data_IF_679637023811
#
_entry.id   IF_679637023811
#
_cell.length_a   1.000
_cell.length_b   1.000
_cell.length_c   1.000
_cell.angle_alpha   90.00
_cell.angle_beta   90.00
_cell.angle_gamma   90.00
#
_symmetry.space_group_name_H-M   'P 1'
#
loop_
_entity.id
_entity.type
_entity.pdbx_description
1 polymer ?
#
# COMPACT_ATOMS: atom_id res chain seq x y z
N UNK A 1 9.11 48.72 25.51
CA UNK A 1 9.88 48.20 27.02
C UNK A 1 11.81 48.73 26.53
N UNK A 2 11.81 49.87 26.31
CA UNK A 2 13.21 49.68 27.94
C UNK A 2 14.21 49.01 27.96
N UNK A 3 15.54 49.27 28.39
CA UNK A 3 16.11 50.64 29.16
C UNK A 3 17.45 50.39 28.84
N UNK A 4 18.49 51.74 28.23
CA UNK A 4 19.05 52.37 29.58
C UNK A 4 20.29 51.66 29.80
N UNK A 5 21.74 51.83 29.05
CA UNK A 5 22.42 51.34 30.38
C UNK A 5 23.30 52.61 30.64
N UNK A 6 23.35 52.60 32.14
CA UNK A 6 24.51 53.44 32.75
C UNK A 6 25.31 53.46 32.40
N UNK A 7 26.57 54.43 32.06
CA UNK A 7 26.80 55.72 33.21
C UNK A 7 28.11 54.87 34.14
N UNK A 8 29.04 55.66 33.51
CA UNK A 8 30.30 54.92 33.60
C UNK A 8 30.46 56.35 35.40
N UNK A 9 31.71 55.92 35.99
CA UNK A 9 32.33 56.54 36.52
C UNK A 9 33.11 58.09 36.35
N UNK A 10 33.49 59.42 37.17
CA UNK A 10 34.38 60.20 37.30
C UNK A 10 34.24 60.83 38.60
N UNK A 11 34.99 60.59 39.13
CA UNK A 11 36.08 60.43 40.28
C UNK A 11 36.34 62.38 39.73
N UNK A 12 36.30 62.84 40.54
CA UNK A 12 36.95 64.59 41.08
C UNK A 12 37.05 64.75 42.60
N UNK A 13 37.84 64.99 43.68
CA UNK A 13 38.84 65.04 44.19
C UNK A 13 38.68 67.39 43.98
N UNK A 14 38.78 67.69 44.99
CA UNK A 14 39.74 68.30 45.91
C UNK A 14 39.09 69.68 47.00
N UNK A 15 40.37 69.93 48.01
CA UNK A 15 39.82 70.58 49.06
C UNK A 15 40.28 71.76 49.22
N UNK A 16 39.84 71.96 51.06
CA UNK A 16 41.07 73.35 51.90
C UNK A 16 40.73 74.99 51.77
N UNK A 17 41.14 75.14 53.08
CA UNK A 17 41.10 76.88 53.37
C UNK A 17 39.73 76.93 54.24
N UNK A 18 40.22 77.90 55.64
CA UNK A 18 41.00 78.78 56.45
C UNK A 18 40.62 80.11 57.10
N UNK A 19 40.52 80.19 58.85
CA UNK A 19 40.35 81.29 58.88
C UNK A 19 39.92 81.20 60.26
N UNK A 20 40.64 81.21 61.59
CA UNK A 20 41.63 82.13 61.93
C UNK A 20 41.03 83.23 62.77
N UNK A 21 41.66 83.56 64.17
CA UNK A 21 40.96 84.12 65.05
C UNK A 21 41.08 85.60 65.34
N UNK A 22 40.37 86.14 65.63
CA UNK A 22 40.85 87.38 66.90
C UNK A 22 39.67 87.85 68.04
N UNK A 23 39.02 87.95 68.98
CA UNK A 23 39.80 88.50 69.75
C UNK A 23 39.34 89.11 70.92
N UNK A 24 38.79 89.11 72.18
CA UNK A 24 38.96 89.68 72.98
C UNK A 24 37.85 91.20 73.83
N UNK A 25 37.07 91.15 74.66
CA UNK A 25 36.97 91.85 75.39
C UNK A 25 36.09 91.78 77.26
N UNK A 26 37.45 91.65 78.20
CA UNK A 26 36.89 92.10 79.66
C UNK A 26 35.86 91.71 80.05
N UNK A 27 35.69 90.34 81.29
CA UNK A 27 34.96 90.06 82.57
C UNK A 27 33.60 90.82 83.31
N UNK A 28 33.09 90.72 84.33
CA UNK A 28 33.25 89.20 85.32
C UNK A 28 32.25 89.23 85.96
N UNK A 29 31.84 87.99 86.05
CA UNK A 29 30.40 87.13 86.91
C UNK A 29 30.41 85.77 87.85
N UNK A 30 31.65 85.17 88.17
CA UNK A 30 31.88 84.26 89.16
C UNK A 30 30.57 84.51 90.05
N UNK A 31 29.75 83.86 90.07
CA UNK A 31 28.57 83.14 91.16
C UNK A 31 27.09 82.78 90.20
N UNK A 32 27.13 82.68 89.23
CA UNK A 32 26.50 82.50 88.33
C UNK A 32 26.44 81.52 87.52
N UNK A 33 27.45 80.74 87.58
CA UNK A 33 28.34 79.73 86.34
C UNK A 33 27.69 78.58 86.48
N UNK A 34 27.54 77.98 88.02
CA UNK A 34 26.61 76.80 88.16
C UNK A 34 25.62 76.30 87.75
N UNK A 35 24.81 77.32 87.29
CA UNK A 35 23.59 77.14 87.21
C UNK A 35 23.27 77.51 85.38
N UNK A 36 24.31 77.85 84.30
CA UNK A 36 24.75 78.57 83.09
C UNK A 36 25.42 77.35 83.03
N UNK A 37 26.23 76.96 83.34
CA UNK A 37 27.25 75.44 83.35
C UNK A 37 26.25 74.46 83.41
N UNK A 38 25.25 73.84 84.66
CA UNK A 38 24.47 72.77 84.10
C UNK A 38 22.95 72.93 83.79
N UNK A 39 22.61 74.10 83.07
CA UNK A 39 21.62 74.35 82.27
C UNK A 39 22.54 74.05 80.40
N UNK A 40 23.73 74.33 80.52
CA UNK A 40 24.24 73.97 79.39
C UNK A 40 24.80 72.39 78.91
N UNK A 41 25.25 71.58 80.59
CA UNK A 41 25.34 70.43 80.48
C UNK A 41 24.45 69.29 80.17
N UNK A 42 22.61 69.87 80.83
CA UNK A 42 21.94 69.37 80.28
C UNK A 42 21.37 68.97 79.10
N UNK A 43 21.67 70.04 78.19
CA UNK A 43 21.30 70.97 76.60
C UNK A 43 22.51 69.44 76.06
N UNK A 44 23.72 69.56 76.22
CA UNK A 44 24.89 67.90 76.10
C UNK A 44 24.67 66.87 76.44
N UNK A 45 23.46 66.64 77.42
CA UNK A 45 23.26 65.64 77.63
C UNK A 45 22.04 64.50 76.85
N UNK A 46 21.00 66.17 76.47
CA UNK A 46 20.14 66.09 76.12
C UNK A 46 20.36 65.57 74.14
N UNK A 47 20.89 65.99 73.81
CA UNK A 47 21.85 66.45 72.41
C UNK A 47 22.62 64.75 72.27
N UNK A 48 23.52 64.72 73.10
CA UNK A 48 23.89 62.75 73.53
C UNK A 48 22.84 61.54 73.08
N UNK A 49 21.83 62.04 73.93
CA UNK A 49 20.83 61.14 74.19
C UNK A 49 20.37 60.80 72.45
N UNK A 50 20.18 62.32 72.66
CA UNK A 50 19.40 62.53 71.19
C UNK A 50 20.44 61.67 70.16
N UNK A 51 21.47 61.86 69.86
CA UNK A 51 22.45 61.21 68.91
C UNK A 51 22.53 59.61 69.26
N UNK A 52 22.50 59.36 70.37
CA UNK A 52 22.73 57.84 70.82
C UNK A 52 21.41 57.17 70.06
N UNK A 53 20.14 57.85 70.66
CA UNK A 53 19.12 57.57 69.19
C UNK A 53 19.07 57.41 67.93
N UNK A 54 19.58 58.63 67.53
CA UNK A 54 19.41 58.39 66.33
C UNK A 54 20.76 57.52 65.64
N UNK A 55 21.84 57.21 66.29
CA UNK A 55 22.60 55.73 66.19
C UNK A 55 21.85 54.90 65.80
N UNK A 56 20.92 54.10 66.99
CA UNK A 56 20.45 53.27 67.10
C UNK A 56 19.36 52.85 66.08
N UNK A 57 18.68 54.02 65.89
CA UNK A 57 17.16 54.27 64.71
C UNK A 57 18.37 53.64 63.38
N UNK A 58 19.48 54.86 63.00
CA UNK A 58 20.36 54.12 61.58
C UNK A 58 20.88 52.76 61.70
N UNK A 59 21.08 52.69 62.48
CA UNK A 59 21.76 50.74 62.93
C UNK A 59 20.60 49.84 62.62
N UNK A 60 19.51 49.98 63.68
CA UNK A 60 18.31 49.39 62.84
C UNK A 60 17.53 49.08 61.27
N UNK A 61 17.71 50.63 60.73
CA UNK A 61 17.56 51.08 59.21
C UNK A 61 18.63 50.03 58.50
N UNK A 62 19.63 49.86 58.68
CA UNK A 62 21.17 49.26 57.89
C UNK A 62 20.24 47.96 58.17
N UNK A 63 20.37 47.37 59.30
CA UNK A 63 19.98 46.04 59.74
C UNK A 63 18.83 45.62 58.65
N UNK A 64 17.58 46.09 58.96
CA UNK A 64 16.65 46.17 58.10
C UNK A 64 17.00 46.47 56.24
N UNK A 65 17.89 47.29 55.85
CA UNK A 65 18.67 47.22 54.44
C UNK A 65 18.88 45.86 54.35
N UNK A 66 20.04 45.61 54.89
CA UNK A 66 20.93 44.55 54.84
C UNK A 66 20.10 42.97 54.53
N UNK A 67 19.00 42.98 55.76
CA UNK A 67 18.06 42.17 55.33
C UNK A 67 17.17 41.73 54.34
N UNK A 68 16.48 42.82 53.42
CA UNK A 68 15.93 43.65 52.69
C UNK A 68 16.78 43.17 51.32
N UNK A 69 17.79 43.59 51.34
CA UNK A 69 19.18 43.05 49.66
C UNK A 69 19.21 41.98 50.08
N UNK A 70 19.55 40.80 50.80
CA UNK A 70 19.90 39.31 51.07
C UNK A 70 18.33 38.97 50.62
N UNK A 71 17.52 39.17 51.26
CA UNK A 71 16.15 38.31 50.36
C UNK A 71 15.67 38.80 49.13
N UNK A 72 15.90 39.92 48.71
CA UNK A 72 16.25 40.51 47.53
C UNK A 72 17.04 39.79 46.30
N UNK A 73 18.58 39.59 46.79
CA UNK A 73 19.42 38.64 46.08
C UNK A 73 18.75 36.90 46.02
N UNK A 74 18.27 36.53 46.65
CA UNK A 74 17.69 35.43 47.02
C UNK A 74 16.69 35.24 46.35
N UNK A 75 15.81 36.05 45.61
CA UNK A 75 14.62 36.45 45.06
C UNK A 75 15.13 36.37 43.26
N UNK A 76 16.06 37.04 42.89
CA UNK A 76 16.52 37.49 41.77
C UNK A 76 17.32 36.22 41.58
N UNK A 77 18.40 35.46 42.09
CA UNK A 77 18.80 34.12 42.13
C UNK A 77 17.71 33.12 41.86
N UNK A 78 16.70 33.10 42.53
CA UNK A 78 15.20 31.81 42.42
C UNK A 78 14.82 32.18 40.88
N UNK A 79 14.35 33.73 40.77
CA UNK A 79 14.26 33.88 39.39
C UNK A 79 14.86 33.61 38.42
N UNK A 80 16.09 33.69 38.54
CA UNK A 80 17.01 33.20 37.22
C UNK A 80 17.39 32.26 36.89
N UNK A 81 17.31 31.28 38.04
CA UNK A 81 16.82 30.01 37.84
C UNK A 81 16.09 29.46 37.20
N UNK A 82 14.77 30.22 37.48
CA UNK A 82 13.11 29.21 37.06
C UNK A 82 13.57 30.12 35.64
N UNK A 83 13.67 31.21 35.36
CA UNK A 83 13.60 31.29 33.92
C UNK A 83 14.77 30.72 33.11
N UNK A 84 16.35 30.40 33.74
CA UNK A 84 17.16 29.25 32.96
C UNK A 84 16.03 28.02 32.59
N UNK A 85 15.99 27.50 33.76
CA UNK A 85 14.56 26.16 33.16
C UNK A 85 13.76 26.45 32.37
N UNK A 86 13.02 27.60 32.53
CA UNK A 86 11.98 27.53 31.20
C UNK A 86 12.65 27.91 29.86
N UNK A 87 13.77 28.10 29.75
CA UNK A 87 14.59 29.05 28.49
C UNK A 87 15.17 27.42 28.10
N UNK A 88 15.34 26.74 29.04
CA UNK A 88 16.02 25.22 28.55
C UNK A 88 14.54 24.34 28.33
N UNK A 89 13.74 24.52 28.81
CA UNK A 89 12.24 23.68 28.53
C UNK A 89 12.08 24.08 27.13
N UNK A 90 11.95 25.26 26.79
CA UNK A 90 11.29 25.86 25.13
C UNK A 90 12.30 25.24 24.28
N UNK A 91 13.81 25.52 24.58
CA UNK A 91 14.28 24.62 23.45
C UNK A 91 14.61 23.35 23.50
N UNK A 92 14.14 22.28 24.68
CA UNK A 92 13.46 21.36 24.52
C UNK A 92 12.08 21.06 23.46
N UNK A 93 11.75 21.63 23.76
CA UNK A 93 10.48 21.76 22.82
C UNK A 93 10.34 21.64 21.70
N UNK A 94 10.87 22.66 21.56
CA UNK A 94 11.40 23.06 19.75
C UNK A 94 12.03 22.30 19.38
N UNK A 95 13.27 21.52 19.75
CA UNK A 95 14.00 20.38 19.19
C UNK A 95 13.08 19.19 19.19
N UNK A 96 12.09 18.96 20.04
CA UNK A 96 10.87 17.57 19.72
C UNK A 96 10.07 18.19 18.99
N UNK A 97 9.64 19.40 18.42
CA UNK A 97 8.77 19.88 17.67
C UNK A 97 9.33 19.60 15.68
N UNK A 98 10.73 20.09 15.87
CA UNK A 98 11.15 19.69 14.45
C UNK A 98 11.49 18.40 14.48
N UNK A 99 11.52 17.52 15.49
CA UNK A 99 11.90 15.71 15.42
C UNK A 99 10.47 15.42 14.67
N UNK A 100 9.14 15.87 15.50
CA UNK A 100 8.05 15.24 15.48
C UNK A 100 7.30 15.50 13.80
N UNK A 101 7.96 16.78 13.23
CA UNK A 101 7.65 17.47 11.98
C UNK A 101 8.54 16.76 11.10
N UNK A 102 9.86 16.38 11.28
CA UNK A 102 10.71 15.18 10.46
C UNK A 102 9.84 13.86 10.91
N UNK A 103 9.18 13.70 11.05
CA UNK A 103 8.89 11.77 11.38
C UNK A 103 7.64 11.98 10.54
N UNK A 104 6.65 13.21 10.57
CA UNK A 104 5.58 13.18 10.00
C UNK A 104 5.78 13.29 8.77
N UNK A 105 7.02 14.24 7.86
CA UNK A 105 7.57 14.09 6.74
C UNK A 105 7.95 12.70 6.09
N UNK A 106 8.24 11.86 7.06
CA UNK A 106 9.10 10.92 6.47
C UNK A 106 8.24 9.47 6.38
N UNK A 107 6.51 10.16 7.46
CA UNK A 107 5.65 8.87 7.31
C UNK A 107 4.85 9.60 6.20
N UNK A 108 4.65 10.79 5.77
CA UNK A 108 3.82 10.95 4.66
C UNK A 108 4.36 10.29 3.25
N UNK A 109 5.81 10.74 3.24
CA UNK A 109 6.49 9.99 1.85
C UNK A 109 5.96 8.54 1.86
N UNK A 110 6.46 8.00 3.32
CA UNK A 110 5.94 6.34 3.28
C UNK A 110 4.83 6.02 2.68
N UNK A 111 3.53 6.71 3.49
CA UNK A 111 2.41 6.71 2.78
C UNK A 111 2.00 6.81 1.42
N UNK A 112 2.74 7.87 1.06
CA UNK A 112 2.57 7.94 -0.94
C UNK A 112 2.89 6.52 -1.06
N UNK A 113 4.14 6.34 -1.31
CA UNK A 113 4.78 5.45 -1.87
C UNK A 113 3.99 4.06 -1.63
N UNK A 114 3.69 3.61 -0.43
CA UNK A 114 2.83 2.49 -0.22
C UNK A 114 1.90 2.53 -1.08
N UNK A 115 1.11 3.34 -1.27
CA UNK A 115 -0.38 3.72 -1.99
C UNK A 115 0.11 3.65 -3.17
N UNK A 116 1.32 4.18 -4.21
CA UNK A 116 1.45 3.85 -5.22
C UNK A 116 1.40 2.56 -5.26
N UNK A 117 2.57 1.82 -4.93
CA UNK A 117 2.52 0.34 -4.73
C UNK A 117 1.53 -0.74 -4.80
N UNK A 118 0.64 0.27 -3.77
CA UNK A 118 -0.77 -0.54 -3.80
C UNK A 118 -1.21 -0.79 -5.20
N UNK A 119 -1.94 0.40 -5.65
CA UNK A 119 -2.09 0.67 -7.19
C UNK A 119 -1.60 0.29 -8.08
N UNK A 120 -0.18 0.11 -8.05
CA UNK A 120 0.46 -0.50 -8.89
C UNK A 120 0.49 -2.10 -9.30
N UNK A 121 0.12 -2.50 -7.94
CA UNK A 121 0.51 -3.74 -7.78
C UNK A 121 -1.24 -4.36 -8.25
N UNK A 122 -2.48 -3.41 -7.49
CA UNK A 122 -3.50 -3.89 -8.08
C UNK A 122 -4.24 -3.85 -9.36
N UNK A 123 -3.34 -2.47 -10.62
CA UNK A 123 -3.30 -2.69 -12.01
C UNK A 123 -2.89 -3.81 -12.45
N UNK A 124 -1.68 -4.05 -11.80
CA UNK A 124 -0.74 -5.50 -12.39
C UNK A 124 -1.88 -7.00 -12.12
N UNK A 125 -2.21 -7.33 -11.22
CA UNK A 125 -3.45 -8.17 -10.95
C UNK A 125 -4.28 -7.93 -11.56
N UNK A 126 -5.58 -6.88 -12.09
CA UNK A 126 -6.14 -6.82 -12.96
C UNK A 126 -5.78 -6.90 -14.48
N UNK A 127 -4.43 -6.71 -14.61
CA UNK A 127 -4.30 -6.69 -16.11
C UNK A 127 -3.96 -8.60 -16.47
N UNK A 128 -3.31 -9.24 -15.35
CA UNK A 128 -2.91 -10.66 -15.48
C UNK A 128 -4.31 -11.21 -15.41
N UNK A 129 -5.84 -11.25 -14.36
CA UNK A 129 -6.72 -11.72 -14.49
C UNK A 129 -7.51 -11.65 -15.98
N UNK A 130 -7.33 -10.41 -16.46
CA UNK A 130 -7.83 -9.89 -18.01
C UNK A 130 -6.66 -10.93 -18.78
N UNK A 131 -5.63 -10.92 -18.66
CA UNK A 131 -4.73 -11.78 -19.42
C UNK A 131 -5.18 -13.09 -19.59
N UNK A 132 -5.30 -13.91 -18.25
CA UNK A 132 -5.94 -15.43 -18.22
C UNK A 132 -7.47 -15.46 -18.58
N UNK A 133 -8.39 -14.47 -18.26
CA UNK A 133 -9.66 -14.61 -19.13
C UNK A 133 -9.55 -14.85 -20.59
N UNK A 134 -8.70 -14.28 -21.25
CA UNK A 134 -8.40 -13.91 -22.56
C UNK A 134 -7.85 -15.52 -23.08
N UNK A 135 -7.10 -15.94 -22.14
CA UNK A 135 -6.25 -17.10 -22.41
C UNK A 135 -7.40 -18.41 -22.36
N UNK A 136 -8.18 -18.58 -21.57
CA UNK A 136 -8.83 -19.29 -21.06
C UNK A 136 -10.17 -19.79 -22.63
N UNK A 137 -10.66 -17.69 -22.61
CA UNK A 137 -11.45 -18.16 -23.86
C UNK A 137 -11.23 -19.01 -24.88
N UNK A 138 -10.27 -18.33 -25.40
CA UNK A 138 -9.26 -18.90 -26.66
C UNK A 138 -9.28 -20.76 -26.47
N UNK A 139 -8.94 -20.96 -25.34
CA UNK A 139 -8.27 -22.58 -24.98
C UNK A 139 -10.02 -23.12 -25.27
N UNK A 140 -10.82 -22.25 -24.20
CA UNK A 140 -12.60 -22.77 -24.58
C UNK A 140 -13.02 -22.76 -26.07
N UNK A 141 -12.64 -22.44 -26.54
CA UNK A 141 -13.03 -22.37 -28.56
C UNK A 141 -11.86 -22.84 -29.16
N UNK A 142 -10.78 -23.30 -29.29
CA UNK A 142 -9.74 -24.49 -29.64
C UNK A 142 -10.54 -25.36 -29.41
N UNK A 143 -11.00 -25.86 -28.12
CA UNK A 143 -11.58 -27.24 -27.27
C UNK A 143 -12.55 -27.30 -27.84
N UNK A 144 -13.76 -26.62 -28.58
CA UNK A 144 -14.73 -26.84 -29.13
C UNK A 144 -14.55 -26.66 -30.52
N UNK A 145 -13.45 -26.29 -31.39
CA UNK A 145 -13.28 -26.55 -32.40
C UNK A 145 -12.88 -28.09 -32.85
N UNK A 146 -11.85 -28.31 -32.08
CA UNK A 146 -11.52 -29.65 -31.75
C UNK A 146 -12.36 -30.47 -31.32
N UNK A 147 -12.63 -30.44 -30.76
CA UNK A 147 -14.43 -31.51 -30.81
C UNK A 147 -15.11 -31.69 -31.71
N UNK A 148 -15.55 -30.34 -32.42
CA UNK A 148 -16.18 -30.60 -33.67
C UNK A 148 -15.55 -30.84 -35.09
N UNK A 149 -14.71 -31.00 -35.57
CA UNK A 149 -14.05 -31.72 -35.98
C UNK A 149 -13.24 -33.23 -35.61
N UNK A 150 -13.34 -33.84 -34.60
CA UNK A 150 -13.39 -34.88 -33.89
C UNK A 150 -14.40 -35.53 -34.13
N UNK A 151 -15.59 -34.75 -34.33
CA UNK A 151 -16.58 -35.63 -34.03
C UNK A 151 -17.48 -35.67 -36.12
N UNK A 152 -16.89 -34.81 -36.78
CA UNK A 152 -16.97 -34.96 -38.26
C UNK A 152 -16.00 -36.27 -38.87
N UNK A 153 -14.64 -36.25 -38.22
CA UNK A 153 -13.60 -37.26 -38.48
C UNK A 153 -14.24 -38.79 -38.00
N UNK A 154 -14.90 -38.76 -36.57
CA UNK A 154 -16.10 -40.40 -36.44
C UNK A 154 -16.77 -40.24 -37.58
N UNK A 155 -17.53 -39.48 -37.58
CA UNK A 155 -18.76 -39.84 -38.69
C UNK A 155 -18.71 -40.09 -39.97
N UNK A 156 -17.58 -39.06 -40.83
CA UNK A 156 -16.57 -39.70 -42.48
C UNK A 156 -16.38 -41.05 -42.23
N UNK A 157 -15.85 -41.10 -40.88
CA UNK A 157 -15.09 -42.71 -40.76
C UNK A 157 -16.10 -43.93 -40.59
N UNK A 158 -17.33 -43.54 -39.73
CA UNK A 158 -18.19 -44.53 -39.27
C UNK A 158 -19.14 -44.81 -40.56
N UNK A 159 -19.30 -43.37 -41.98
CA UNK A 159 -19.40 -43.72 -43.02
C UNK A 159 -18.77 -44.89 -43.58
N UNK A 160 -17.54 -44.32 -43.85
CA UNK A 160 -16.73 -45.21 -44.65
C UNK A 160 -16.67 -46.46 -44.42
N UNK A 161 -16.38 -46.54 -43.16
CA UNK A 161 -16.65 -48.02 -42.50
C UNK A 161 -18.05 -48.46 -42.68
N UNK A 162 -19.11 -48.42 -42.67
CA UNK A 162 -19.99 -48.96 -43.26
C UNK A 162 -19.98 -48.83 -44.96
N UNK A 163 -19.63 -48.63 -45.80
CA UNK A 163 -19.58 -48.63 -47.51
C UNK A 163 -18.70 -49.89 -47.21
N UNK A 164 -17.62 -50.02 -46.52
CA UNK A 164 -17.02 -51.15 -47.09
C UNK A 164 -17.11 -52.37 -46.74
N UNK A 165 -18.05 -52.09 -45.30
CA UNK A 165 -18.68 -53.65 -44.69
C UNK A 165 -19.49 -53.36 -45.92
N UNK A 166 -20.20 -53.34 -46.20
CA UNK A 166 -21.79 -53.30 -47.38
C UNK A 166 -21.41 -53.84 -48.80
N UNK A 167 -20.03 -53.06 -49.15
CA UNK A 167 -19.06 -53.79 -50.22
C UNK A 167 -18.71 -55.21 -49.80
N UNK A 168 -18.21 -55.44 -48.95
CA UNK A 168 -17.83 -56.58 -48.76
C UNK A 168 -18.62 -57.60 -48.61
N UNK A 169 -19.71 -57.23 -48.00
CA UNK A 169 -20.81 -58.50 -47.81
C UNK A 169 -21.13 -58.50 -49.41
N UNK A 170 -21.63 -57.51 -49.69
CA UNK A 170 -22.39 -57.66 -51.46
C UNK A 170 -21.34 -58.59 -52.01
N UNK A 171 -20.12 -58.33 -52.00
CA UNK A 171 -19.03 -59.12 -53.08
C UNK A 171 -19.14 -60.90 -52.89
N UNK A 172 -19.14 -61.09 -51.18
CA UNK A 172 -19.34 -61.86 -51.15
C UNK A 172 -20.73 -62.68 -51.19
N UNK A 173 -21.44 -62.33 -51.21
CA UNK A 173 -23.19 -62.78 -51.75
C UNK A 173 -22.89 -63.11 -53.33
N UNK A 174 -21.91 -62.21 -54.39
CA UNK A 174 -21.76 -62.09 -55.68
C UNK A 174 -21.09 -63.42 -55.84
N UNK A 175 -20.05 -63.17 -55.36
CA UNK A 175 -18.87 -65.23 -55.08
C UNK A 175 -19.96 -65.72 -55.09
N UNK A 176 -20.58 -66.48 -54.18
CA UNK A 176 -21.31 -67.47 -54.01
C UNK A 176 -22.48 -67.50 -54.73
N UNK A 177 -23.18 -66.24 -54.81
CA UNK A 177 -23.94 -66.47 -56.60
C UNK A 177 -23.38 -66.80 -58.05
N UNK A 178 -22.26 -66.51 -58.34
CA UNK A 178 -21.38 -67.12 -59.17
C UNK A 178 -20.63 -68.43 -58.96
N UNK A 179 -20.71 -68.92 -57.54
CA UNK A 179 -20.25 -70.49 -57.28
C UNK A 179 -21.45 -71.36 -57.44
N UNK A 180 -22.23 -70.78 -57.44
CA UNK A 180 -23.62 -71.69 -57.36
C UNK A 180 -24.02 -71.83 -58.96
N UNK A 181 -23.71 -70.58 -60.30
CA UNK A 181 -23.85 -70.53 -60.95
C UNK A 181 -23.01 -71.83 -61.82
N UNK A 182 -22.07 -71.88 -61.56
CA UNK A 182 -20.92 -72.77 -62.00
C UNK A 182 -21.24 -73.87 -61.88
N UNK A 183 -21.36 -74.58 -60.37
CA UNK A 183 -22.07 -75.95 -59.82
C UNK A 183 -23.04 -75.97 -61.02
N UNK A 184 -24.23 -75.53 -60.76
CA UNK A 184 -25.29 -75.69 -61.82
C UNK A 184 -24.81 -75.72 -63.47
N UNK A 185 -23.96 -75.44 -63.68
CA UNK A 185 -23.34 -75.31 -64.76
C UNK A 185 -22.73 -76.97 -64.99
N UNK A 186 -21.62 -77.29 -64.13
CA UNK A 186 -21.00 -78.38 -63.97
C UNK A 186 -22.04 -79.49 -64.08
N UNK A 187 -23.05 -79.70 -63.13
CA UNK A 187 -23.89 -80.52 -62.58
C UNK A 187 -25.14 -80.94 -63.97
N UNK A 188 -24.98 -80.30 -64.96
CA UNK A 188 -25.63 -80.22 -66.29
C UNK A 188 -25.35 -81.60 -67.08
N UNK A 189 -25.90 -82.98 -66.83
CA UNK A 189 -26.01 -83.86 -67.45
C UNK A 189 -26.63 -83.95 -68.88
N UNK A 190 -25.97 -85.12 -69.49
CA UNK A 190 -26.05 -85.63 -70.82
C UNK A 190 -27.79 -85.96 -71.15
N UNK A 191 -28.66 -86.13 -70.03
CA UNK A 191 -30.04 -86.08 -70.03
C UNK A 191 -30.63 -84.98 -69.85
N UNK A 192 -30.03 -83.67 -69.64
CA UNK A 192 -30.73 -82.26 -69.58
C UNK A 192 -30.04 -81.59 -70.85
N UNK A 193 -29.41 -82.15 -71.63
CA UNK A 193 -29.53 -81.22 -72.80
C UNK A 193 -30.58 -82.31 -73.87
N UNK A 194 -30.22 -83.96 -73.61
CA UNK A 194 -31.94 -84.55 -74.33
C UNK A 194 -32.84 -83.73 -74.32
N UNK A 195 -33.38 -83.37 -73.03
CA UNK A 195 -34.51 -82.83 -72.88
C UNK A 195 -34.54 -81.40 -73.49
N UNK A 196 -33.85 -80.56 -74.03
CA UNK A 196 -33.79 -79.54 -74.23
C UNK A 196 -34.18 -79.53 -75.29
N UNK A 197 -34.11 -80.82 -76.33
CA UNK A 197 -34.10 -81.29 -77.37
C UNK A 197 -35.25 -81.15 -78.66
N UNK A 198 -36.52 -81.41 -77.47
CA UNK A 198 -37.94 -81.26 -77.79
C UNK A 198 -38.53 -80.49 -78.79
N UNK A 199 -38.60 -80.08 -79.84
CA UNK A 199 -38.67 -79.05 -81.04
C UNK A 199 -40.31 -78.58 -80.49
N UNK A 200 -41.39 -79.73 -80.28
CA UNK A 200 -43.02 -79.34 -80.47
C UNK A 200 -43.19 -78.50 -79.56
N UNK A 201 -42.65 -77.95 -78.31
CA UNK A 201 -43.76 -77.74 -76.93
C UNK A 201 -42.66 -76.37 -76.56
N UNK A 202 -41.52 -75.60 -76.65
CA UNK A 202 -40.74 -74.59 -76.30
C UNK A 202 -40.72 -74.18 -74.84
N UNK A 203 -41.40 -75.31 -73.57
CA UNK A 203 -41.18 -75.08 -72.21
C UNK A 203 -39.46 -75.01 -71.56
N UNK A 204 -38.62 -75.97 -72.33
CA UNK A 204 -37.43 -75.44 -72.08
C UNK A 204 -36.73 -74.41 -71.72
N UNK A 205 -36.79 -73.46 -73.34
CA UNK A 205 -36.36 -72.26 -73.50
C UNK A 205 -36.91 -71.40 -72.64
N UNK A 206 -38.07 -71.27 -72.34
CA UNK A 206 -39.19 -70.69 -71.29
C UNK A 206 -38.10 -70.60 -69.87
N UNK A 207 -38.28 -72.28 -69.36
CA UNK A 207 -37.55 -71.74 -68.53
C UNK A 207 -36.04 -71.71 -67.98
N UNK A 208 -34.74 -71.67 -69.06
CA UNK A 208 -33.92 -71.21 -69.25
C UNK A 208 -33.53 -69.79 -69.08
N UNK A 209 -34.77 -68.62 -70.25
CA UNK A 209 -34.99 -67.52 -69.79
C UNK A 209 -35.17 -67.41 -68.62
N UNK A 210 -36.47 -67.70 -67.88
CA UNK A 210 -37.26 -67.43 -66.74
C UNK A 210 -35.67 -67.45 -65.37
N UNK A 211 -34.70 -68.29 -65.48
CA UNK A 211 -33.36 -68.81 -64.85
C UNK A 211 -32.53 -67.65 -65.15
N UNK A 212 -32.27 -67.63 -66.30
CA UNK A 212 -31.42 -66.06 -66.63
C UNK A 212 -31.83 -65.05 -66.28
N UNK A 213 -32.96 -64.21 -66.36
CA UNK A 213 -33.39 -63.64 -65.87
C UNK A 213 -33.31 -63.43 -64.46
N UNK A 214 -33.75 -64.44 -63.68
CA UNK A 214 -33.92 -64.68 -62.19
C UNK A 214 -32.26 -64.34 -61.19
N UNK A 215 -31.25 -65.26 -62.13
CA UNK A 215 -29.93 -65.01 -61.75
C UNK A 215 -29.59 -63.19 -62.42
N UNK A 216 -29.87 -62.54 -63.25
CA UNK A 216 -29.42 -61.28 -63.70
C UNK A 216 -30.19 -60.77 -62.61
N UNK A 217 -31.68 -60.43 -62.11
CA UNK A 217 -32.17 -59.87 -61.08
C UNK A 217 -31.70 -59.83 -60.01
N UNK A 218 -30.99 -61.25 -59.20
CA UNK A 218 -30.45 -61.39 -58.24
C UNK A 218 -28.96 -61.12 -58.30
N UNK A 219 -28.31 -60.57 -59.13
CA UNK A 219 -26.74 -60.04 -59.98
C UNK A 219 -26.97 -58.32 -59.29
N UNK A 220 -28.36 -57.80 -60.26
CA UNK A 220 -27.96 -56.54 -60.12
C UNK A 220 -28.81 -56.12 -58.80
N UNK A 221 -29.03 -56.76 -58.08
CA UNK A 221 -29.77 -56.55 -56.38
C UNK A 221 -29.02 -56.27 -55.37
N UNK A 222 -27.77 -57.42 -56.06
CA UNK A 222 -26.57 -57.51 -54.94
C UNK A 222 -25.27 -56.78 -55.48
N UNK A 223 -25.58 -55.75 -56.42
CA UNK A 223 -24.29 -55.13 -57.39
C UNK A 223 -24.31 -54.10 -56.07
N UNK A 224 -22.88 -53.52 -55.93
CA UNK A 224 -22.51 -52.11 -55.04
C UNK A 224 -22.88 -51.12 -55.91
N UNK A 225 -23.42 -49.89 -55.21
CA UNK A 225 -23.22 -48.93 -55.93
C UNK A 225 -23.44 -47.95 -54.97
N UNK A 226 -22.25 -47.57 -54.72
CA UNK A 226 -21.63 -46.39 -53.25
C UNK A 226 -22.41 -44.80 -53.92
N UNK A 227 -23.23 -45.15 -52.97
CA UNK A 227 -23.84 -43.01 -53.12
C UNK A 227 -22.97 -42.47 -53.30
N UNK A 228 -22.59 -41.87 -53.65
CA UNK A 228 -22.06 -40.60 -53.98
C UNK A 228 -22.61 -39.53 -53.63
N UNK A 229 -22.01 -39.18 -52.70
CA UNK A 229 -23.19 -37.74 -51.61
C UNK A 229 -22.98 -36.48 -52.71
N UNK A 230 -23.99 -36.79 -53.31
CA UNK A 230 -24.02 -34.73 -54.69
C UNK A 230 -23.80 -34.22 -53.32
N UNK A 231 -22.46 -33.21 -53.36
CA UNK A 231 -22.46 -31.72 -52.42
C UNK A 231 -23.34 -30.92 -52.94
#
# INVERSE_FOLDING_TARGET
MACLSLISHLFSRRPLLLGLCLGSLLAPALAQDDRAAERAARRQQMQLQQLQQQMSQAQAEKARADEARASAEKQLAERARAAARATAAERAAGARLQQLEAEKAQLLQKVAELEQAAQALRAQGEAAVAQKDTELQQAAVALRTQAGERDQWQQRFGEQARLVTSCTEKNERLVKLSAELLARWQDKGVMDVLKKREPLLGLGEVEMFKLVQEYRDKTDSERFVPRVARE
#
